data_IF_372593722989
#
_entry.id   IF_372593722989
#
_cell.length_a   1.000
_cell.length_b   1.000
_cell.length_c   1.000
_cell.angle_alpha   90.00
_cell.angle_beta   90.00
_cell.angle_gamma   90.00
#
_symmetry.space_group_name_H-M   'P 1'
#
loop_
_entity.id
_entity.type
_entity.pdbx_description
1 polymer ?
#
# COMPACT_ATOMS: atom_id res chain seq x y z
N UNK A 1 14.74 1.98 7.05
CA UNK A 1 14.03 2.54 8.06
C UNK A 1 14.58 3.72 8.84
N UNK A 2 15.77 3.21 9.74
CA UNK A 2 16.49 4.50 10.18
C UNK A 2 16.28 5.84 9.82
N UNK A 3 16.98 5.74 8.25
CA UNK A 3 16.81 7.17 7.68
C UNK A 3 15.81 7.31 7.20
N UNK A 4 14.35 7.20 7.15
CA UNK A 4 13.46 7.57 7.12
C UNK A 4 12.93 8.19 8.73
N UNK A 5 13.27 7.20 9.57
CA UNK A 5 13.10 8.28 10.47
C UNK A 5 13.61 9.27 11.26
N UNK A 6 14.86 9.19 10.57
CA UNK A 6 15.48 10.69 10.94
C UNK A 6 15.10 11.80 10.17
N UNK A 7 14.70 11.65 8.85
CA UNK A 7 14.02 12.95 8.33
C UNK A 7 13.04 13.31 8.67
N UNK A 8 11.71 12.33 9.51
CA UNK A 8 10.80 12.64 10.26
C UNK A 8 11.41 13.60 11.83
N UNK A 9 12.27 12.89 12.33
CA UNK A 9 12.77 13.25 13.64
C UNK A 9 13.36 14.94 13.09
N UNK A 10 14.07 14.95 12.12
CA UNK A 10 14.66 16.49 10.79
C UNK A 10 13.55 17.36 11.34
N UNK A 11 12.16 16.75 10.18
CA UNK A 11 11.13 17.61 9.90
C UNK A 11 10.22 18.60 11.13
N UNK A 12 10.26 17.42 11.99
CA UNK A 12 9.89 18.07 13.62
C UNK A 12 10.23 18.95 14.33
N UNK A 13 12.04 18.54 14.39
CA UNK A 13 12.86 19.77 14.60
C UNK A 13 12.94 20.82 14.67
N UNK A 14 12.75 20.95 13.10
CA UNK A 14 12.67 22.59 12.09
C UNK A 14 11.85 22.81 11.86
N UNK A 15 10.46 22.42 12.52
CA UNK A 15 8.80 22.87 12.27
C UNK A 15 8.93 22.36 10.40
N UNK A 16 9.06 22.01 10.04
CA UNK A 16 9.01 21.52 8.73
C UNK A 16 7.81 20.53 8.33
N UNK A 17 7.05 20.34 7.05
CA UNK A 17 5.92 19.81 7.03
C UNK A 17 6.65 18.61 6.16
N UNK A 18 6.98 17.34 6.77
CA UNK A 18 6.95 16.67 5.57
C UNK A 18 5.62 15.28 5.45
N UNK A 19 5.65 14.49 4.57
CA UNK A 19 5.01 13.61 4.04
C UNK A 19 5.29 12.65 2.97
N UNK A 20 5.28 11.41 3.07
CA UNK A 20 5.42 10.46 1.85
C UNK A 20 3.97 10.67 1.04
N UNK A 21 4.47 11.06 -0.52
CA UNK A 21 3.24 11.37 -1.50
C UNK A 21 3.12 9.98 -1.83
N UNK A 22 2.07 9.28 -0.76
CA UNK A 22 1.41 8.20 -1.30
C UNK A 22 0.10 8.40 -1.04
N UNK A 23 -0.30 8.56 -2.26
CA UNK A 23 -1.58 9.18 -2.55
C UNK A 23 -2.46 8.63 -2.88
N UNK A 24 -2.62 7.07 -3.26
CA UNK A 24 -3.93 5.99 -2.61
C UNK A 24 -4.05 6.00 -1.45
N UNK A 25 -3.96 6.53 -0.48
CA UNK A 25 -4.32 7.30 0.80
C UNK A 25 -5.34 7.48 1.30
N UNK A 26 -5.35 8.89 0.28
CA UNK A 26 -6.14 9.58 0.59
C UNK A 26 -7.53 10.00 -0.43
N UNK A 27 -7.40 8.81 -1.57
CA UNK A 27 -8.81 8.65 -2.31
C UNK A 27 -9.61 8.58 -1.68
N UNK A 28 -11.15 9.23 -2.19
CA UNK A 28 -12.20 9.51 -1.62
C UNK A 28 -13.01 8.13 -1.41
N UNK A 29 -13.15 7.18 -2.37
CA UNK A 29 -12.88 5.63 -2.15
C UNK A 29 -12.74 4.92 -1.09
N UNK A 30 -11.57 5.16 -0.35
CA UNK A 30 -10.92 4.71 0.45
C UNK A 30 -11.58 5.63 1.88
N UNK A 31 -12.01 6.79 1.65
CA UNK A 31 -12.79 6.97 3.24
C UNK A 31 -13.75 6.49 3.14
N UNK A 32 -15.18 6.41 2.38
CA UNK A 32 -15.67 5.82 2.15
C UNK A 32 -15.67 4.16 2.08
N UNK A 33 -14.58 3.23 2.23
CA UNK A 33 -14.17 1.73 2.81
C UNK A 33 -14.47 1.88 4.35
N UNK A 34 -13.45 2.73 4.43
CA UNK A 34 -12.88 2.90 5.97
C UNK A 34 -14.22 3.02 6.76
N UNK A 35 -15.50 4.04 6.18
CA UNK A 35 -16.80 3.87 7.06
C UNK A 35 -17.20 2.80 6.58
N UNK A 36 -16.98 2.18 5.74
CA UNK A 36 -18.21 -0.08 5.68
C UNK A 36 -17.24 0.11 6.76
N UNK A 37 -16.09 -0.21 6.64
CA UNK A 37 -15.50 -1.01 7.75
C UNK A 37 -15.84 -0.81 9.17
N UNK A 38 -15.65 0.39 9.33
CA UNK A 38 -15.81 0.97 10.91
C UNK A 38 -17.24 0.65 11.36
N UNK A 39 -18.39 0.81 10.64
CA UNK A 39 -19.88 0.68 10.51
C UNK A 39 -20.38 -1.04 10.47
N UNK A 40 -18.57 -2.03 10.29
CA UNK A 40 -19.32 -3.47 10.78
C UNK A 40 -19.99 -4.22 9.58
N UNK A 41 -20.11 -3.53 8.31
CA UNK A 41 -21.01 -3.77 7.38
C UNK A 41 -20.85 -5.01 7.11
N UNK A 42 -19.32 -5.07 6.40
CA UNK A 42 -19.15 -6.80 6.09
C UNK A 42 -18.48 -7.64 7.18
N UNK A 43 -18.51 -7.07 8.91
CA UNK A 43 -18.44 -7.54 10.02
C UNK A 43 -17.06 -7.88 10.01
N UNK A 44 -16.62 -8.45 10.86
CA UNK A 44 -14.83 -9.05 10.82
C UNK A 44 -14.52 -9.17 9.36
N UNK A 45 -13.26 -8.76 9.28
CA UNK A 45 -12.48 -9.01 7.90
C UNK A 45 -11.64 -10.54 8.08
N UNK A 46 -11.90 -11.46 7.44
CA UNK A 46 -11.30 -12.45 6.79
C UNK A 46 -9.94 -12.60 6.56
N UNK A 47 -10.33 -12.27 5.30
CA UNK A 47 -9.16 -12.39 4.07
C UNK A 47 -9.18 -11.66 2.89
N UNK A 48 -7.83 -10.67 2.78
CA UNK A 48 -7.75 -10.03 1.93
C UNK A 48 -6.71 -10.48 0.60
N UNK A 49 -6.88 -10.17 -0.77
CA UNK A 49 -6.02 -10.44 -1.46
C UNK A 49 -6.01 -9.35 -2.88
N UNK A 50 -4.73 -8.85 -2.65
CA UNK A 50 -4.32 -7.96 -3.49
C UNK A 50 -3.47 -8.23 -4.56
N UNK A 51 -3.49 -7.67 -5.82
CA UNK A 51 -2.47 -7.84 -7.00
C UNK A 51 -2.22 -6.73 -7.78
N UNK A 52 -0.77 -6.52 -8.07
CA UNK A 52 -0.90 -5.57 -8.82
C UNK A 52 0.64 -5.92 -9.73
N UNK A 53 0.68 -5.83 -11.29
CA UNK A 53 1.81 -6.40 -12.01
C UNK A 53 1.58 -5.78 -13.22
N UNK A 54 2.75 -5.54 -14.26
CA UNK A 54 3.22 -4.92 -15.46
C UNK A 54 4.27 -5.09 -15.87
N UNK A 55 4.40 -5.10 -17.47
CA UNK A 55 5.94 -5.59 -17.68
C UNK A 55 6.47 -4.04 -17.84
N UNK A 56 7.56 -3.76 -17.11
CA UNK A 56 8.25 -3.07 -17.15
C UNK A 56 9.17 -2.50 -18.24
N UNK A 57 8.75 -1.01 -19.08
CA UNK A 57 9.42 -0.81 -20.19
C UNK A 57 9.79 0.46 -20.40
N UNK A 58 10.72 1.20 -21.65
CA UNK A 58 10.55 2.11 -21.85
C UNK A 58 12.23 2.79 -20.92
N UNK A 59 12.34 4.37 -21.19
CA UNK A 59 13.35 4.93 -20.55
C UNK A 59 14.30 4.36 -18.95
N UNK A 60 12.85 4.01 -17.94
CA UNK A 60 12.98 3.95 -16.63
C UNK A 60 12.82 2.50 -16.47
N UNK A 61 13.25 1.36 -17.44
CA UNK A 61 13.03 -0.34 -17.12
C UNK A 61 14.08 -0.16 -16.22
N UNK A 62 15.48 0.48 -16.27
CA UNK A 62 17.07 0.20 -15.83
C UNK A 62 16.56 0.29 -14.37
N UNK A 63 16.00 1.42 -13.78
CA UNK A 63 15.68 1.84 -12.85
C UNK A 63 15.18 1.01 -11.75
N UNK A 64 14.46 0.19 -12.47
CA UNK A 64 13.28 -0.55 -11.92
C UNK A 64 13.93 -2.39 -11.67
N UNK A 65 14.87 -2.28 -12.04
CA UNK A 65 15.36 -3.61 -11.68
C UNK A 65 16.91 -3.38 -11.53
N UNK A 66 17.07 -2.49 -11.34
CA UNK A 66 18.48 -2.30 -10.72
C UNK A 66 18.75 -1.81 -9.00
N UNK A 67 19.63 -2.42 -8.85
CA UNK A 67 19.20 -2.80 -6.49
C UNK A 67 20.03 -1.38 -6.58
N UNK A 68 21.06 -0.91 -7.72
CA UNK A 68 21.78 0.63 -7.09
C UNK A 68 21.13 1.96 -6.95
N UNK A 69 20.09 1.51 -7.63
CA UNK A 69 18.80 2.72 -8.02
C UNK A 69 17.51 2.06 -7.07
N UNK A 70 17.37 1.44 -6.00
CA UNK A 70 16.68 0.95 -5.42
C UNK A 70 15.42 0.46 -6.10
N UNK A 71 15.83 -0.50 -7.38
CA UNK A 71 14.41 -0.82 -7.89
C UNK A 71 14.02 -2.44 -7.22
N UNK A 72 13.15 -2.83 -7.76
CA UNK A 72 12.24 -4.36 -6.93
C UNK A 72 10.95 -4.00 -7.14
N UNK A 73 10.24 -5.20 -7.25
CA UNK A 73 8.81 -5.40 -7.48
C UNK A 73 8.01 -4.83 -6.52
N UNK A 74 8.52 -4.99 -5.53
CA UNK A 74 8.13 -4.81 -3.95
C UNK A 74 8.34 -3.16 -3.66
N UNK A 75 9.36 -2.46 -4.20
CA UNK A 75 9.14 -1.19 -3.22
C UNK A 75 8.88 -0.62 -4.45
N UNK A 76 8.94 -0.77 -5.89
CA UNK A 76 7.73 0.53 -6.66
C UNK A 76 6.54 -0.13 -6.61
N UNK A 77 6.01 -1.24 -6.70
CA UNK A 77 4.31 -1.60 -6.72
C UNK A 77 4.09 -2.50 -5.48
N UNK A 78 4.44 -3.27 -4.76
CA UNK A 78 4.24 -3.94 -3.69
C UNK A 78 4.16 -2.79 -2.55
N UNK A 79 4.26 -1.56 -2.56
CA UNK A 79 4.33 -0.59 -1.58
C UNK A 79 2.77 -0.23 -1.82
N UNK A 80 2.16 -0.35 -2.68
CA UNK A 80 0.69 -0.14 -3.24
C UNK A 80 -0.48 -1.33 -2.29
N UNK A 81 0.27 -2.96 -2.79
CA UNK A 81 -0.40 -3.74 -1.78
C UNK A 81 -0.59 -3.57 -0.47
N UNK A 82 0.75 -3.41 0.20
CA UNK A 82 0.91 -3.47 1.72
C UNK A 82 0.44 -2.47 2.18
N UNK A 83 0.93 -1.06 1.30
CA UNK A 83 -0.56 0.19 2.04
C UNK A 83 -1.87 0.08 2.05
N UNK A 84 -2.21 -0.26 0.68
CA UNK A 84 -3.77 -0.95 0.98
C UNK A 84 -3.97 -1.87 2.10
N UNK A 85 -3.60 -2.95 2.52
CA UNK A 85 -3.20 -3.78 3.78
C UNK A 85 -3.73 -3.08 4.83
N UNK A 86 -2.79 -1.95 4.79
CA UNK A 86 -2.67 -1.30 6.02
C UNK A 86 -3.87 -0.25 6.07
N UNK A 87 -4.29 0.27 5.55
CA UNK A 87 -5.57 1.41 5.28
C UNK A 87 -7.13 0.18 5.62
N UNK A 88 -6.79 -0.88 5.36
CA UNK A 88 -7.70 -1.57 5.57
C UNK A 88 -7.70 -2.25 7.06
N UNK A 89 -6.29 -2.53 7.58
CA UNK A 89 -6.39 -3.38 8.76
C UNK A 89 -6.18 -1.95 10.17
N UNK A 90 -5.16 -1.11 9.59
CA UNK A 90 -4.88 -0.50 10.35
C UNK A 90 -3.81 -0.57 11.55
N UNK A 91 -2.96 -1.58 11.09
CA UNK A 91 -2.26 -2.45 12.13
C UNK A 91 -1.02 -3.00 11.56
N UNK A 92 0.07 -3.82 11.87
CA UNK A 92 1.17 -4.31 11.58
C UNK A 92 0.40 -5.99 11.07
N UNK A 93 1.57 -6.74 10.14
CA UNK A 93 1.18 -7.93 10.37
C UNK A 93 1.96 -8.76 11.56
N UNK A 94 1.38 -9.79 12.31
CA UNK A 94 1.93 -10.38 13.39
C UNK A 94 3.10 -11.41 12.70
N UNK A 95 2.92 -11.71 11.66
CA UNK A 95 3.37 -12.47 10.44
C UNK A 95 3.66 -12.34 9.13
N UNK A 96 4.68 -12.37 8.50
CA UNK A 96 5.03 -12.19 7.16
C UNK A 96 5.69 -13.41 6.67
N UNK A 97 4.78 -14.03 5.46
CA UNK A 97 5.61 -15.32 4.84
C UNK A 97 5.98 -15.28 3.32
N UNK A 98 7.18 -15.15 2.54
CA UNK A 98 7.13 -15.16 1.03
C UNK A 98 6.94 -16.75 0.35
N UNK A 99 5.62 -16.49 0.06
CA UNK A 99 5.60 -17.86 -0.45
C UNK A 99 6.08 -17.87 -1.64
N UNK A 100 6.81 -16.97 -3.14
CA UNK A 100 7.62 -17.33 -4.06
C UNK A 100 7.74 -15.68 -4.31
N UNK A 101 9.37 -15.45 -4.39
CA UNK A 101 9.87 -15.03 -4.75
C UNK A 101 11.29 -15.06 -6.14
N UNK A 102 11.07 -14.21 -7.05
CA UNK A 102 12.38 -14.18 -7.77
C UNK A 102 12.82 -12.70 -8.21
N UNK A 103 14.51 -13.21 -7.53
CA UNK A 103 15.61 -12.25 -7.83
C UNK A 103 16.11 -12.28 -8.97
N UNK A 104 16.20 -11.16 -9.40
CA UNK A 104 17.04 -10.75 -11.16
C UNK A 104 18.39 -10.93 -11.31
N UNK A 105 18.68 -11.22 -12.14
CA UNK A 105 20.60 -10.75 -12.36
C UNK A 105 20.86 -9.32 -11.80
N UNK A 106 19.90 -8.34 -11.38
CA UNK A 106 20.57 -7.44 -10.66
C UNK A 106 20.36 -6.66 -9.19
N UNK A 107 19.97 -7.95 -8.78
CA UNK A 107 19.68 -8.20 -7.49
C UNK A 107 18.62 -7.63 -6.71
N UNK A 108 17.47 -7.55 -7.72
CA UNK A 108 16.15 -7.00 -7.28
C UNK A 108 15.01 -7.87 -7.18
N UNK A 109 13.77 -7.53 -6.63
CA UNK A 109 12.82 -8.72 -7.20
C UNK A 109 12.08 -8.19 -8.14
N UNK A 110 11.59 -9.08 -9.11
CA UNK A 110 10.87 -8.92 -10.32
C UNK A 110 9.22 -9.26 -9.85
N UNK A 111 9.49 -10.20 -9.43
CA UNK A 111 8.10 -11.05 -8.72
C UNK A 111 8.13 -11.12 -7.16
N UNK A 112 7.29 -11.66 -6.26
CA UNK A 112 7.36 -11.35 -5.20
C UNK A 112 5.45 -12.14 -4.89
N UNK A 113 5.26 -12.74 -3.75
CA UNK A 113 4.08 -13.38 -3.21
C UNK A 113 3.82 -13.48 -2.03
N UNK A 114 3.61 -12.88 -0.74
CA UNK A 114 3.43 -12.71 0.36
C UNK A 114 2.36 -13.16 0.69
N UNK A 115 2.11 -13.99 2.00
CA UNK A 115 0.98 -14.10 2.88
C UNK A 115 0.87 -13.39 4.20
N UNK A 116 0.22 -12.63 4.54
CA UNK A 116 0.76 -11.84 5.62
C UNK A 116 -0.83 -12.22 6.84
N UNK A 117 -0.03 -12.78 8.14
CA UNK A 117 -1.29 -12.60 9.08
C UNK A 117 -1.67 -11.04 10.35
N UNK A 118 -2.90 -11.05 10.72
CA UNK A 118 -2.98 -9.71 11.29
C UNK A 118 -3.64 -10.43 12.48
N UNK A 119 -3.01 -9.49 13.60
CA UNK A 119 -4.31 -9.55 14.67
C UNK A 119 -5.55 -9.72 15.09
N UNK A 120 -6.41 -10.98 15.45
CA UNK A 120 -7.38 -11.21 15.14
C UNK A 120 -7.39 -12.49 14.67
N UNK A 121 -6.76 -12.89 13.79
CA UNK A 121 -6.48 -13.80 12.62
C UNK A 121 -6.87 -13.88 11.31
N UNK A 122 -7.39 -12.21 10.75
CA UNK A 122 -7.34 -12.02 9.65
C UNK A 122 -5.82 -12.21 8.68
N UNK A 123 -6.30 -13.17 6.91
CA UNK A 123 -5.25 -13.48 6.40
C UNK A 123 -5.10 -12.92 5.14
N UNK A 124 -3.80 -11.93 4.91
CA UNK A 124 -3.92 -11.42 3.82
C UNK A 124 -2.99 -12.27 2.61
N UNK A 125 -3.15 -11.74 1.31
CA UNK A 125 -2.13 -12.16 0.18
C UNK A 125 -2.00 -10.98 -0.45
N UNK A 126 -0.83 -10.45 -1.24
CA UNK A 126 -0.36 -9.90 -2.00
C UNK A 126 0.91 -10.41 -3.28
N UNK A 127 0.45 -10.03 -3.73
CA UNK A 127 0.91 -10.67 -5.64
C UNK A 127 1.62 -8.98 -6.01
N UNK A 128 3.07 -8.92 -6.75
CA UNK A 128 3.44 -8.13 -7.36
C UNK A 128 4.65 -8.24 -8.08
N UNK A 129 4.95 -7.62 -9.61
CA UNK A 129 5.30 -8.15 -10.50
C UNK A 129 5.43 -6.76 -11.44
N UNK A 130 6.99 -6.43 -12.02
CA UNK A 130 7.31 -5.62 -12.96
C UNK A 130 7.80 -6.75 -14.09
N UNK A 131 7.45 -7.45 -13.94
CA UNK A 131 8.12 -8.74 -15.25
C UNK A 131 6.74 -9.06 -16.12
N UNK A 132 5.74 -9.15 -15.20
CA UNK A 132 4.05 -9.65 -16.14
C UNK A 132 2.88 -8.49 -15.93
N UNK A 133 2.03 -8.36 -16.71
CA UNK A 133 1.05 -8.21 -16.43
C UNK A 133 -0.22 -9.08 -15.36
N UNK A 134 -0.74 -8.15 -14.45
CA UNK A 134 -1.73 -8.60 -13.76
C UNK A 134 -2.65 -7.16 -13.62
N UNK A 135 -4.25 -7.94 -13.07
CA UNK A 135 -5.24 -6.82 -13.07
C UNK A 135 -4.46 -6.65 -11.23
N UNK A 136 -4.71 -4.94 -11.90
CA UNK A 136 -4.82 -4.47 -10.12
C UNK A 136 -6.47 -4.49 -9.51
N UNK A 137 -6.37 -5.48 -8.80
CA UNK A 137 -7.75 -5.68 -8.19
C UNK A 137 -7.35 -6.50 -7.13
N UNK A 138 -8.37 -5.96 -6.14
CA UNK A 138 -8.63 -6.21 -4.93
C UNK A 138 -9.71 -7.01 -4.18
N UNK A 139 -9.95 -8.35 -3.42
CA UNK A 139 -11.17 -8.55 -2.63
C UNK A 139 -11.09 -8.80 -1.35
N UNK A 140 -11.89 -8.04 -0.13
CA UNK A 140 -11.68 -8.09 1.52
C UNK A 140 -13.10 -8.78 1.73
N UNK A 141 -12.96 -10.04 2.28
CA UNK A 141 -13.65 -10.92 2.96
C UNK A 141 -13.86 -10.77 4.26
N UNK A 142 -15.20 -10.20 4.81
CA UNK A 142 -15.41 -10.23 5.95
C UNK A 142 -16.56 -11.49 6.21
N UNK A 143 -16.86 -11.85 7.87
CA UNK A 143 -17.93 -12.49 8.15
C UNK A 143 -19.38 -12.74 7.89
N UNK A 144 -19.63 -11.35 6.98
CA UNK A 144 -20.87 -11.02 6.62
C UNK A 144 -21.51 -10.51 5.76
N UNK A 145 -20.08 -10.40 4.72
CA UNK A 145 -19.86 -9.65 3.07
C UNK A 145 -18.55 -9.86 2.32
N UNK A 146 -18.47 -9.14 1.41
CA UNK A 146 -17.21 -8.98 0.73
C UNK A 146 -17.47 -7.47 -0.03
N UNK A 147 -15.90 -6.96 -0.47
CA UNK A 147 -15.86 -6.14 -1.43
C UNK A 147 -14.62 -6.43 -1.97
N UNK A 148 -15.03 -5.79 -3.74
CA UNK A 148 -13.83 -5.81 -4.48
C UNK A 148 -14.06 -4.68 -4.82
N UNK A 149 -12.54 -4.70 -5.75
CA UNK A 149 -12.57 -3.01 -6.45
C UNK A 149 -11.95 -3.91 -7.46
N UNK A 150 -12.07 -3.44 -8.58
CA UNK A 150 -11.33 -3.51 -10.15
C UNK A 150 -10.06 -3.48 -10.15
N UNK A 151 -9.97 -2.09 -9.80
CA UNK A 151 -8.55 -1.33 -9.47
C UNK A 151 -8.73 -0.74 -8.05
N UNK A 152 -7.85 -1.08 -7.07
CA UNK A 152 -7.61 -0.50 -6.11
C UNK A 152 -6.63 0.20 -6.03
N UNK A 153 -5.68 0.52 -7.24
CA UNK A 153 -4.45 1.85 -6.77
C UNK A 153 -5.13 3.02 -7.73
N UNK A 154 -6.29 2.85 -8.88
CA UNK A 154 -7.08 4.06 -9.09
C UNK A 154 -8.55 3.82 -8.67
N UNK A 155 -8.71 3.64 -7.53
CA UNK A 155 -9.36 3.11 -6.57
C UNK A 155 -11.13 4.53 -7.12
N UNK A 156 -11.84 3.98 -7.73
CA UNK A 156 -13.26 4.75 -8.13
C UNK A 156 -14.36 4.17 -7.89
N UNK A 157 -14.52 3.07 -8.10
CA UNK A 157 -15.64 1.86 -8.10
C UNK A 157 -15.04 0.55 -7.03
N UNK A 158 -16.05 0.34 -5.70
CA UNK A 158 -15.92 -1.00 -5.36
C UNK A 158 -17.50 -1.42 -5.42
N UNK A 159 -17.91 -2.73 -5.51
CA UNK A 159 -18.49 -3.65 -5.18
C UNK A 159 -18.89 -3.69 -4.25
N UNK A 160 -19.86 -3.70 -2.79
CA UNK A 160 -20.32 -4.21 -2.02
C UNK A 160 -21.25 -5.66 -1.96
N UNK A 161 -20.88 -6.84 -1.57
CA UNK A 161 -22.10 -7.32 -1.39
C UNK A 161 -22.24 -7.75 0.04
N UNK A 162 -23.51 -8.03 0.61
CA UNK A 162 -23.35 -8.13 2.03
C UNK A 162 -24.92 -9.20 2.19
N UNK A 163 -24.45 -10.66 3.23
CA UNK A 163 -25.76 -11.82 2.93
C UNK A 163 -27.04 -10.82 3.20
N UNK A 164 -27.79 -11.35 2.24
CA UNK A 164 -29.08 -10.94 2.20
C UNK A 164 -29.84 -9.97 1.64
N UNK A 165 -28.70 -9.13 0.83
CA UNK A 165 -29.15 -8.04 0.12
C UNK A 165 -28.10 -8.18 -1.14
N UNK A 166 -29.23 -7.18 -2.42
CA UNK A 166 -28.50 -7.56 -3.76
C UNK A 166 -27.42 -6.34 -3.50
N UNK A 167 -25.49 -7.00 -4.76
CA UNK A 167 -24.99 -6.38 -4.90
C UNK A 167 -24.99 -4.90 -4.91
N UNK A 168 -24.50 -3.79 -4.22
CA UNK A 168 -24.22 -2.62 -4.69
C UNK A 168 -23.12 -1.82 -4.98
N UNK A 169 -23.16 -0.91 -6.41
CA UNK A 169 -21.97 -0.61 -6.85
C UNK A 169 -22.02 0.31 -6.23
N UNK A 170 -20.83 1.09 -5.52
CA UNK A 170 -20.05 2.44 -4.99
C UNK A 170 -19.39 3.07 -5.88
N UNK A 171 -19.70 4.16 -6.16
CA UNK A 171 -18.30 4.66 -7.17
C UNK A 171 -18.02 6.38 -6.18
N UNK A 172 -16.89 6.55 -6.11
CA UNK A 172 -16.22 7.67 -5.92
C UNK A 172 -15.53 8.27 -6.84
N UNK A 173 -15.50 8.63 -8.17
CA UNK A 173 -14.70 9.25 -9.27
C UNK A 173 -13.74 10.41 -8.81
N UNK A 174 -12.20 10.34 -9.12
CA UNK A 174 -11.68 11.41 -8.56
C UNK A 174 -11.72 12.96 -9.47
N UNK A 175 -11.65 13.89 -8.50
CA UNK A 175 -11.57 15.18 -9.33
C UNK A 175 -11.25 15.38 -10.74
N UNK A 176 -9.40 14.90 -10.80
CA UNK A 176 -8.68 15.18 -12.23
C UNK A 176 -7.82 14.29 -12.18
N UNK A 177 -7.13 13.57 -11.45
CA UNK A 177 -6.07 12.33 -11.78
C UNK A 177 -5.94 11.55 -10.14
N UNK A 178 -5.94 11.94 -9.04
CA UNK A 178 -6.40 11.22 -7.99
C UNK A 178 -5.07 11.76 -7.20
N UNK A 179 -3.96 12.59 -7.87
CA UNK A 179 -3.03 13.25 -7.10
C UNK A 179 -3.34 14.78 -6.22
N UNK A 180 -4.34 15.40 -6.82
CA UNK A 180 -4.81 16.62 -6.38
C UNK A 180 -5.23 16.56 -4.77
N UNK A 181 -5.63 15.64 -4.02
CA UNK A 181 -6.05 15.00 -2.90
C UNK A 181 -4.89 14.85 -1.96
N UNK A 182 -3.75 14.46 -2.41
CA UNK A 182 -2.29 14.36 -1.17
C UNK A 182 -1.81 15.79 -1.50
N UNK A 183 -2.00 16.78 -2.83
CA UNK A 183 -1.13 17.87 -2.73
C UNK A 183 -2.31 18.84 -1.89
N UNK A 184 -3.48 19.12 -1.99
CA UNK A 184 -4.64 19.19 -1.19
C UNK A 184 -4.36 19.09 0.33
N UNK A 185 -3.92 18.03 0.82
CA UNK A 185 -3.59 17.56 2.37
C UNK A 185 -2.47 18.35 2.72
N UNK A 186 -1.19 18.27 1.76
CA UNK A 186 -0.04 18.70 2.29
C UNK A 186 -0.39 20.40 2.38
N UNK A 187 -0.84 21.24 1.51
CA UNK A 187 -1.09 22.35 1.59
C UNK A 187 -1.96 22.60 3.25
N UNK A 188 -3.11 22.48 3.09
CA UNK A 188 -3.94 22.12 4.32
C UNK A 188 -3.17 22.37 5.72
N UNK A 189 -2.10 21.20 5.71
CA UNK A 189 -1.21 20.50 6.86
C UNK A 189 -0.53 21.72 6.79
N UNK A 190 0.24 22.20 5.66
CA UNK A 190 1.54 23.52 5.70
C UNK A 190 0.34 24.85 6.41
N UNK A 191 -0.52 25.40 5.30
CA UNK A 191 -1.51 26.20 6.08
C UNK A 191 -1.98 26.17 7.60
N UNK A 192 -1.83 25.28 8.20
CA UNK A 192 -1.99 24.85 10.21
C UNK A 192 -1.27 25.13 10.75
N UNK A 193 0.07 25.03 9.78
CA UNK A 193 1.98 24.90 10.69
C UNK A 193 1.97 23.60 11.12
N UNK A 194 1.11 22.40 10.71
CA UNK A 194 1.50 21.32 10.81
C UNK A 194 2.84 20.64 10.25
N UNK A 195 3.54 19.64 11.06
CA UNK A 195 4.90 19.22 10.99
C UNK A 195 4.29 17.74 9.89
N UNK A 196 3.21 17.50 9.91
CA UNK A 196 2.97 15.59 9.58
C UNK A 196 1.17 16.16 9.09
N UNK A 197 1.04 15.06 8.36
CA UNK A 197 -0.56 14.59 7.93
C UNK A 197 -1.09 13.84 9.16
N UNK A 198 -2.12 14.24 9.54
CA UNK A 198 -3.41 13.32 10.65
C UNK A 198 -4.28 12.00 9.80
N UNK A 199 -3.75 12.03 8.42
CA UNK A 199 -4.85 11.15 7.44
C UNK A 199 -3.46 10.23 7.40
N UNK A 200 -2.57 10.55 6.76
CA UNK A 200 -1.05 9.69 6.19
C UNK A 200 -0.19 10.14 7.31
N UNK A 201 0.16 9.06 8.47
CA UNK A 201 0.60 9.63 9.39
C UNK A 201 2.39 8.84 9.26
N UNK A 202 3.29 9.91 9.87
CA UNK A 202 4.55 9.24 9.82
C UNK A 202 4.65 7.95 10.66
N UNK A 203 4.09 7.55 11.62
CA UNK A 203 3.86 6.14 11.75
C UNK A 203 3.59 5.17 10.63
N UNK A 204 2.51 5.71 10.12
CA UNK A 204 2.26 4.53 8.90
C UNK A 204 3.33 4.58 7.50
N UNK A 205 4.09 5.78 7.07
CA UNK A 205 4.62 5.63 6.63
C UNK A 205 6.23 4.64 6.91
N UNK A 206 6.36 4.67 8.45
CA UNK A 206 7.57 4.29 9.03
C UNK A 206 7.25 2.72 8.97
N UNK A 207 6.21 2.15 9.56
CA UNK A 207 5.52 0.87 9.32
C UNK A 207 5.45 0.38 8.15
N UNK A 208 5.49 1.12 7.06
CA UNK A 208 5.60 0.16 5.57
C UNK A 208 6.90 -0.06 5.06
N UNK A 209 7.64 1.53 5.57
CA UNK A 209 8.94 1.34 5.11
C UNK A 209 9.72 0.05 5.88
N UNK A 210 9.34 -0.63 7.37
CA UNK A 210 10.16 -1.38 7.99
C UNK A 210 9.06 -2.42 7.63
N UNK A 211 8.34 -3.00 7.15
CA UNK A 211 7.72 -3.84 6.43
C UNK A 211 8.54 -4.14 5.50
N UNK A 212 8.73 -3.61 4.64
CA UNK A 212 9.30 -4.00 2.90
C UNK A 212 10.91 -4.16 3.10
N UNK A 213 11.41 -3.16 4.47
CA UNK A 213 12.76 -3.52 4.61
C UNK A 213 13.33 -4.93 5.10
N UNK A 214 12.44 -5.40 6.36
CA UNK A 214 12.23 -6.45 6.25
C UNK A 214 12.15 -8.20 5.62
N UNK A 215 11.18 -7.58 4.68
CA UNK A 215 10.76 -8.44 3.66
C UNK A 215 11.75 -8.72 2.75
N UNK A 216 12.09 -7.59 2.11
CA UNK A 216 13.66 -7.68 1.30
C UNK A 216 14.45 -8.63 2.09
N UNK A 217 15.02 -7.78 3.25
CA UNK A 217 16.13 -8.65 3.81
C UNK A 217 15.97 -10.13 4.02
N UNK A 218 15.21 -10.53 4.14
CA UNK A 218 14.59 -11.81 4.15
C UNK A 218 15.08 -12.86 3.04
N UNK A 219 15.05 -11.80 1.92
CA UNK A 219 15.37 -12.61 0.18
C UNK A 219 16.87 -12.42 0.37
N UNK A 220 17.75 -11.84 0.81
CA UNK A 220 19.15 -11.52 1.10
C UNK A 220 19.23 -10.17 -0.04
N UNK A 221 18.29 -9.62 -0.27
CA UNK A 221 18.24 -8.24 -1.29
C UNK A 221 18.67 -7.03 -0.56
N UNK A 222 19.61 -6.37 -0.64
CA UNK A 222 20.68 -5.34 0.08
C UNK A 222 21.03 -4.24 -0.88
N UNK A 223 20.54 -3.38 -0.67
CA UNK A 223 21.07 -2.29 -1.72
C UNK A 223 22.13 -1.33 -1.20
N UNK A 224 23.03 -0.93 -2.15
CA UNK A 224 24.38 0.09 -1.84
C UNK A 224 24.40 0.77 -0.58
N UNK A 225 25.38 0.39 0.24
CA UNK A 225 25.59 0.90 1.79
C UNK A 225 25.08 0.22 2.69
N UNK A 226 24.43 -0.75 2.34
CA UNK A 226 23.20 -1.71 3.69
C UNK A 226 24.58 -2.77 3.92
N UNK A 227 24.36 -2.81 5.40
CA UNK A 227 25.44 -4.05 5.91
C UNK A 227 24.88 -5.33 6.23
#
# INVERSE_FOLDING_TARGET
>A
PEQAQELYRLAEEKHLFLMEAFWIWLLPLYDRLREILAAGTIGELKQITCQYGFVASGARKDRKFDSGLGGGALLDIGIYNLGFLRILTGQDPEKVETKEVHINEYGTDDYSRLALTYPGGCKAESVQTIGQELERNARIVGTKGSIFLPDFQHAETMTLEVEGKEPEVIRCPVDINGFEYEIREASRCVKLGRTGSDRYTPQDSLALTRLMYDTRMSWGMKFAGEV
#
